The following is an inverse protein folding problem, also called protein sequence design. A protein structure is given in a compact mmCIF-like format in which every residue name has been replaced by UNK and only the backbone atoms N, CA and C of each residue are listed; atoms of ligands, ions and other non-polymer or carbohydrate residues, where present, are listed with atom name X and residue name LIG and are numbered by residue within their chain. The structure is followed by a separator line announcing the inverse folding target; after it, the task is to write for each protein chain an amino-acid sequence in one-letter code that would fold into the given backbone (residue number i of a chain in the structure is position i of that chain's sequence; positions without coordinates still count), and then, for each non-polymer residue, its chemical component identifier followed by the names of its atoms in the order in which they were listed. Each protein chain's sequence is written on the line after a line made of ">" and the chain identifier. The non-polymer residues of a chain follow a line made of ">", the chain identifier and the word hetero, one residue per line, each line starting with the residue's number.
data_IF_854219431098
#
_entry.id   IF_854219431098
#
_cell.length_a   1.000
_cell.length_b   1.000
_cell.length_c   1.000
_cell.angle_alpha   90.00
_cell.angle_beta   90.00
_cell.angle_gamma   90.00
#
_symmetry.space_group_name_H-M   'P 1'
#
loop_
_entity.id
_entity.type
_entity.pdbx_description
1 polymer ?
#
# COMPACT_ATOMS: atom_id res chain seq x y z
N UNK A 1 17.30 29.30 -5.19
CA UNK A 1 16.52 30.83 -5.54
C UNK A 1 16.49 31.34 -4.42
N UNK A 2 16.21 30.58 -2.73
CA UNK A 2 16.08 31.66 -1.72
C UNK A 2 17.91 31.45 -1.11
N UNK A 3 18.50 30.32 -1.53
CA UNK A 3 20.18 30.87 -1.62
C UNK A 3 20.92 31.48 -1.82
N UNK A 4 20.09 32.20 -3.26
CA UNK A 4 20.94 32.91 -4.21
C UNK A 4 20.39 34.22 -4.09
N UNK A 5 19.18 34.70 -3.93
CA UNK A 5 18.92 35.98 -3.42
C UNK A 5 18.77 36.63 -2.12
N UNK A 6 19.27 35.39 -1.24
CA UNK A 6 19.35 35.94 0.29
C UNK A 6 20.53 35.56 1.01
N UNK A 7 21.41 34.38 0.82
CA UNK A 7 22.48 33.66 1.09
C UNK A 7 22.39 32.49 1.94
N UNK A 8 21.19 32.60 2.19
CA UNK A 8 20.12 31.65 3.24
C UNK A 8 20.61 30.28 2.87
N UNK A 9 21.08 29.56 3.70
CA UNK A 9 20.88 27.97 3.29
C UNK A 9 19.76 27.08 4.18
N UNK A 10 19.27 26.61 3.46
CA UNK A 10 17.99 25.40 3.92
C UNK A 10 18.08 23.95 4.45
N UNK A 11 19.11 23.84 5.76
CA UNK A 11 19.09 22.70 5.87
C UNK A 11 18.25 21.73 5.78
N UNK A 12 18.58 20.46 5.83
CA UNK A 12 17.58 19.10 5.30
C UNK A 12 17.00 18.83 6.59
N UNK A 13 15.63 19.05 6.73
CA UNK A 13 14.26 18.74 7.32
C UNK A 13 13.94 19.90 8.08
N UNK A 14 14.69 21.00 7.73
CA UNK A 14 14.27 22.34 8.28
C UNK A 14 13.45 23.41 7.00
N UNK A 15 12.37 23.77 7.62
CA UNK A 15 11.37 24.55 6.15
C UNK A 15 11.60 25.81 6.16
N UNK A 16 12.08 26.42 4.61
CA UNK A 16 12.50 27.39 4.57
C UNK A 16 11.73 28.78 5.27
N UNK A 17 10.06 28.54 5.71
CA UNK A 17 9.64 29.51 6.46
C UNK A 17 9.74 29.65 8.09
N UNK A 18 10.69 28.42 8.44
CA UNK A 18 11.21 28.62 10.04
C UNK A 18 12.49 29.46 9.70
N UNK A 19 12.97 30.08 8.42
CA UNK A 19 14.25 30.83 7.83
C UNK A 19 13.55 32.39 7.65
N UNK A 20 11.97 32.40 7.60
CA UNK A 20 12.08 33.54 7.70
C UNK A 20 11.04 33.76 5.89
N UNK A 21 11.75 32.73 5.41
CA UNK A 21 11.63 32.53 3.78
C UNK A 21 10.86 32.17 2.87
N UNK A 22 10.26 32.08 1.90
CA UNK A 22 8.97 31.20 1.47
C UNK A 22 8.83 31.97 -0.29
N UNK A 23 8.95 30.81 -0.96
CA UNK A 23 9.35 30.77 -2.44
C UNK A 23 7.96 30.31 -2.98
N UNK A 24 6.95 31.49 -3.48
CA UNK A 24 5.82 31.23 -4.59
C UNK A 24 6.20 31.23 -5.91
N UNK A 25 5.54 30.66 -6.72
CA UNK A 25 5.23 30.78 -8.00
C UNK A 25 4.63 32.02 -8.54
N UNK A 26 4.77 32.38 -9.41
CA UNK A 26 4.10 33.91 -9.99
C UNK A 26 2.56 33.31 -9.82
N UNK A 27 2.21 32.18 -10.85
CA UNK A 27 0.79 31.82 -10.69
C UNK A 27 0.24 31.69 -9.41
N UNK A 28 0.64 31.38 -8.17
CA UNK A 28 0.26 31.39 -7.06
C UNK A 28 0.27 33.11 -6.33
N UNK A 29 1.59 33.90 -6.58
CA UNK A 29 1.06 34.71 -6.49
C UNK A 29 -0.65 35.87 -7.10
N UNK A 30 -0.50 35.45 -8.07
CA UNK A 30 -1.32 36.10 -8.92
C UNK A 30 -3.27 35.58 -8.21
N UNK A 31 -3.19 34.06 -8.50
CA UNK A 31 -4.41 33.57 -7.56
C UNK A 31 -4.95 33.92 -6.39
N UNK A 32 -3.39 34.68 -5.13
CA UNK A 32 -3.61 35.11 -4.13
C UNK A 32 -4.34 36.34 -4.29
N UNK A 33 -3.66 37.12 -5.19
CA UNK A 33 -4.35 38.23 -5.52
C UNK A 33 -5.94 38.44 -5.89
N UNK A 34 -6.33 37.72 -6.47
CA UNK A 34 -7.75 37.47 -7.37
C UNK A 34 -8.86 36.80 -6.12
N UNK A 35 -8.14 36.15 -5.00
CA UNK A 35 -8.89 35.53 -4.10
C UNK A 35 -8.92 36.77 -3.49
N UNK A 36 -7.99 37.58 -2.67
CA UNK A 36 -8.13 38.92 -1.91
C UNK A 36 -9.20 39.84 -2.38
N UNK A 37 -8.82 40.36 -3.61
CA UNK A 37 -8.81 41.48 -4.07
C UNK A 37 -10.58 41.54 -4.89
N UNK A 38 -10.75 40.37 -5.87
CA UNK A 38 -11.84 39.90 -5.96
C UNK A 38 -12.80 38.77 -5.56
N UNK A 39 -12.35 38.61 -4.29
CA UNK A 39 -13.21 37.25 -3.37
C UNK A 39 -13.12 36.08 -4.85
N UNK A 40 -12.26 36.06 -5.67
CA UNK A 40 -12.61 35.12 -6.74
C UNK A 40 -11.68 33.27 -6.23
N UNK A 41 -12.42 32.65 -6.07
CA UNK A 41 -11.91 31.28 -5.76
C UNK A 41 -10.63 30.80 -6.85
N UNK A 42 -9.70 29.73 -6.58
CA UNK A 42 -8.88 28.99 -7.49
C UNK A 42 -9.53 28.26 -8.41
N UNK A 43 -10.59 28.54 -9.72
CA UNK A 43 -11.08 28.01 -10.55
C UNK A 43 -10.46 27.70 -11.95
N UNK A 44 -9.53 28.77 -12.08
CA UNK A 44 -8.77 28.55 -13.79
C UNK A 44 -7.06 28.94 -12.94
N UNK A 45 -6.30 27.96 -14.33
CA UNK A 45 -5.02 28.44 -14.28
C UNK A 45 -4.38 28.96 -15.46
N UNK A 46 -3.30 29.18 -15.31
CA UNK A 46 -2.73 29.45 -17.13
C UNK A 46 -1.96 28.22 -17.78
N UNK A 47 -2.11 27.49 -18.18
CA UNK A 47 -1.49 26.48 -18.85
C UNK A 47 -0.47 26.44 -20.46
N UNK A 48 0.31 26.36 -19.83
CA UNK A 48 1.23 26.51 -21.62
C UNK A 48 1.27 25.28 -22.20
N UNK A 49 0.28 25.47 -23.46
CA UNK A 49 0.92 24.23 -24.48
C UNK A 49 1.51 24.15 -25.59
N UNK A 50 2.30 23.31 -25.77
CA UNK A 50 4.08 23.74 -26.42
C UNK A 50 4.31 22.28 -27.01
N UNK A 51 5.72 22.36 -27.96
CA UNK A 51 6.04 21.19 -28.14
C UNK A 51 5.75 21.05 -29.63
N UNK A 52 5.36 19.81 -30.23
CA UNK A 52 4.89 19.53 -31.76
C UNK A 52 3.68 19.65 -31.89
N UNK A 53 3.05 21.36 -32.05
CA UNK A 53 2.02 22.08 -32.29
C UNK A 53 2.49 22.88 -33.61
N UNK A 54 1.40 23.17 -34.09
CA UNK A 54 1.12 24.44 -34.80
C UNK A 54 1.52 26.06 -34.46
N UNK A 55 0.77 25.82 -33.14
CA UNK A 55 0.54 26.83 -32.43
C UNK A 55 0.70 27.13 -30.60
N UNK A 56 1.91 27.06 -30.63
CA UNK A 56 2.12 27.17 -28.83
C UNK A 56 1.63 28.49 -28.58
N UNK A 57 0.94 28.03 -27.40
CA UNK A 57 0.31 29.54 -26.59
C UNK A 57 0.09 29.10 -25.09
N UNK A 58 -0.13 30.14 -24.59
CA UNK A 58 -1.00 30.16 -23.49
C UNK A 58 -2.58 29.46 -23.04
N UNK A 59 -3.16 29.57 -22.73
CA UNK A 59 -4.53 29.19 -21.99
C UNK A 59 -4.88 29.35 -21.09
N UNK A 60 -5.78 30.28 -20.67
CA UNK A 60 -6.04 30.53 -19.08
C UNK A 60 -7.71 29.47 -19.28
N UNK A 61 -7.34 28.06 -18.63
CA UNK A 61 -8.35 27.20 -18.40
C UNK A 61 -9.24 26.58 -16.72
N UNK A 62 -9.93 26.47 -16.67
CA UNK A 62 -10.58 25.40 -15.78
C UNK A 62 -9.90 24.56 -15.21
N UNK A 63 -10.34 24.34 -14.02
CA UNK A 63 -9.61 23.25 -13.23
C UNK A 63 -10.89 21.80 -14.03
N UNK A 64 -10.61 20.82 -14.50
CA UNK A 64 -11.52 19.37 -14.91
C UNK A 64 -11.11 19.34 -16.14
N UNK A 65 -11.18 20.57 -17.50
CA UNK A 65 -11.13 20.79 -18.27
C UNK A 65 -10.37 19.55 -18.88
N UNK A 66 -10.78 18.86 -20.27
CA UNK A 66 -9.81 17.90 -20.33
C UNK A 66 -8.51 18.23 -21.41
N UNK A 67 -7.79 17.53 -21.52
CA UNK A 67 -5.95 18.07 -21.68
C UNK A 67 -6.67 18.17 -23.73
N UNK A 68 -7.37 17.29 -23.74
CA UNK A 68 -7.27 17.30 -25.45
C UNK A 68 -8.57 18.84 -25.74
N UNK A 69 -8.99 19.40 -24.95
CA UNK A 69 -9.38 20.78 -25.52
C UNK A 69 -8.44 21.66 -26.02
N UNK A 70 -7.56 21.87 -24.93
CA UNK A 70 -6.16 22.65 -25.00
C UNK A 70 -5.29 22.09 -25.96
N UNK A 71 -5.14 20.85 -26.55
CA UNK A 71 -4.13 20.85 -27.42
C UNK A 71 -4.62 20.61 -28.57
N UNK A 72 -6.49 20.50 -28.54
CA UNK A 72 -6.73 20.56 -30.25
C UNK A 72 -7.11 22.05 -30.16
N UNK A 73 -7.14 23.01 -29.58
CA UNK A 73 -6.69 24.40 -30.67
C UNK A 73 -5.58 24.87 -30.63
N UNK A 74 -4.28 24.13 -30.43
CA UNK A 74 -3.12 24.38 -30.13
C UNK A 74 -2.40 23.63 -31.98
N UNK A 75 -3.36 22.82 -32.44
CA UNK A 75 -3.29 22.09 -33.71
C UNK A 75 -1.95 21.12 -33.57
N UNK A 76 -1.88 20.20 -32.69
CA UNK A 76 -1.27 18.98 -32.62
C UNK A 76 -0.26 18.58 -34.28
N UNK A 77 0.83 18.38 -34.34
CA UNK A 77 1.56 17.93 -35.98
C UNK A 77 0.84 16.48 -35.95
N UNK A 78 1.07 15.85 -37.33
CA UNK A 78 0.58 14.43 -37.37
C UNK A 78 1.73 13.40 -37.04
N UNK A 79 2.54 13.96 -36.30
CA UNK A 79 4.11 13.14 -35.60
C UNK A 79 4.10 13.11 -34.44
N UNK A 80 2.96 13.78 -33.76
CA UNK A 80 2.47 13.52 -32.48
C UNK A 80 2.27 12.02 -31.78
N UNK A 81 3.15 12.16 -30.90
CA UNK A 81 2.86 10.57 -30.47
C UNK A 81 2.81 10.01 -28.56
N UNK A 82 2.59 11.65 -28.42
CA UNK A 82 1.76 11.52 -26.82
C UNK A 82 2.02 13.58 -26.03
N UNK A 83 1.67 13.39 -24.54
CA UNK A 83 1.60 14.22 -24.39
C UNK A 83 2.11 14.41 -23.02
N UNK A 84 3.11 15.20 -22.27
CA UNK A 84 3.96 15.42 -21.20
C UNK A 84 2.95 16.91 -20.58
N UNK A 85 2.69 16.36 -19.23
CA UNK A 85 2.22 17.33 -18.25
C UNK A 85 3.71 17.89 -17.20
N UNK A 86 3.83 19.15 -17.45
CA UNK A 86 4.96 19.43 -16.93
C UNK A 86 5.95 20.02 -18.10
N UNK A 87 7.31 20.42 -17.44
CA UNK A 87 8.22 20.48 -18.34
C UNK A 87 9.09 19.43 -18.71
N UNK A 88 10.27 19.71 -19.93
CA UNK A 88 10.46 18.34 -20.35
C UNK A 88 11.79 17.32 -19.54
N UNK A 89 11.85 17.83 -18.07
CA UNK A 89 12.68 17.30 -17.27
C UNK A 89 11.71 16.35 -16.03
N UNK A 90 11.23 16.98 -15.35
CA UNK A 90 9.94 16.73 -14.30
C UNK A 90 8.90 15.98 -14.85
N UNK A 91 8.69 16.10 -15.69
CA UNK A 91 7.36 16.15 -16.80
C UNK A 91 6.80 14.74 -16.71
N UNK A 92 5.46 14.23 -16.41
CA UNK A 92 4.67 13.49 -16.37
C UNK A 92 3.95 12.99 -17.98
N UNK A 93 4.20 11.65 -18.21
CA UNK A 93 3.63 11.28 -19.54
C UNK A 93 2.01 11.16 -19.50
N UNK A 94 1.37 11.55 -19.90
CA UNK A 94 -0.15 11.63 -19.84
C UNK A 94 -0.65 10.55 -19.82
N UNK A 95 -1.65 9.33 -19.37
CA UNK A 95 -1.70 7.98 -19.86
C UNK A 95 -3.67 8.18 -20.54
N UNK A 96 -3.52 9.84 -21.15
CA UNK A 96 -4.96 10.14 -21.82
C UNK A 96 -4.51 11.27 -21.78
N UNK A 97 -5.19 11.66 -23.37
CA UNK A 97 -5.77 13.32 -23.61
C UNK A 97 -6.83 13.73 -22.91
N UNK A 98 -7.60 13.05 -22.02
CA UNK A 98 -8.99 13.04 -21.28
C UNK A 98 -8.55 13.71 -19.81
N UNK A 99 -7.45 13.62 -19.65
CA UNK A 99 -7.08 13.69 -18.17
C UNK A 99 -7.36 15.28 -18.26
N UNK A 100 -8.40 15.16 -16.59
CA UNK A 100 -8.46 16.94 -16.38
C UNK A 100 -7.40 17.64 -16.56
N UNK A 101 -7.33 19.17 -16.52
CA UNK A 101 -6.45 20.03 -16.27
C UNK A 101 -6.86 19.93 -14.57
N UNK A 102 -5.28 20.02 -13.67
CA UNK A 102 -5.77 20.53 -12.52
C UNK A 102 -4.46 21.56 -11.72
N UNK A 103 -4.50 21.85 -10.89
CA UNK A 103 -3.38 22.86 -10.16
C UNK A 103 -2.19 22.42 -10.41
N UNK A 104 -1.59 21.47 -10.57
CA UNK A 104 0.10 20.79 -10.85
C UNK A 104 0.07 21.27 -12.26
N UNK A 105 -0.65 21.30 -13.16
CA UNK A 105 -0.68 21.19 -14.59
C UNK A 105 0.12 22.36 -15.31
N UNK A 106 0.95 22.87 -14.73
CA UNK A 106 1.45 24.10 -15.13
C UNK A 106 1.77 24.16 -17.01
N UNK A 107 2.17 23.11 -17.31
CA UNK A 107 2.95 23.17 -19.29
C UNK A 107 2.47 21.68 -19.47
N UNK A 108 1.70 21.43 -20.81
CA UNK A 108 1.33 20.04 -21.61
C UNK A 108 2.06 20.41 -22.76
N UNK A 109 2.97 19.48 -23.13
CA UNK A 109 4.28 19.02 -24.11
C UNK A 109 3.71 17.88 -24.78
N UNK A 110 3.04 18.63 -26.43
CA UNK A 110 3.30 17.65 -27.17
C UNK A 110 4.31 17.00 -27.96
N UNK A 111 4.68 15.47 -27.39
CA UNK A 111 5.80 15.23 -27.94
C UNK A 111 5.61 14.59 -29.34
N UNK A 112 6.88 14.66 -29.83
CA UNK A 112 7.46 14.05 -30.87
C UNK A 112 8.87 13.01 -31.48
N UNK A 113 9.36 11.91 -31.47
CA UNK A 113 10.19 11.49 -31.72
C UNK A 113 11.82 12.10 -31.80
N UNK A 114 11.48 13.40 -32.90
CA UNK A 114 11.91 14.65 -32.67
C UNK A 114 12.26 15.30 -31.70
N UNK A 115 11.46 15.61 -30.80
CA UNK A 115 11.87 16.73 -29.55
C UNK A 115 12.42 15.49 -28.39
N UNK A 116 11.48 14.06 -28.34
CA UNK A 116 12.28 13.48 -27.25
C UNK A 116 12.53 12.04 -27.71
N UNK A 117 13.94 11.82 -28.33
CA UNK A 117 13.91 10.83 -29.10
C UNK A 117 14.14 9.99 -27.69
N UNK A 118 14.11 8.64 -28.49
CA UNK A 118 14.31 7.40 -27.75
C UNK A 118 15.54 7.39 -26.76
N UNK A 119 15.49 7.24 -25.47
CA UNK A 119 16.35 7.15 -24.51
C UNK A 119 17.65 6.16 -25.10
N UNK A 120 19.13 6.30 -25.52
CA UNK A 120 20.00 5.50 -25.86
C UNK A 120 20.15 4.29 -24.73
N UNK A 121 20.13 2.84 -24.40
CA UNK A 121 20.88 2.22 -23.87
C UNK A 121 21.15 2.26 -22.99
N UNK A 122 21.38 2.34 -21.81
CA UNK A 122 22.09 2.26 -20.27
C UNK A 122 23.04 2.14 -20.37
N UNK A 123 24.35 2.59 -20.39
CA UNK A 123 25.82 1.93 -20.62
C UNK A 123 26.32 1.61 -18.47
N UNK A 124 27.38 1.23 -18.99
CA UNK A 124 27.87 0.77 -17.58
C UNK A 124 28.50 2.20 -17.27
N UNK A 125 28.35 2.80 -15.92
CA UNK A 125 28.85 4.20 -14.84
C UNK A 125 30.23 4.06 -15.09
N UNK A 126 30.94 5.08 -16.08
CA UNK A 126 32.05 5.24 -16.14
C UNK A 126 33.18 6.26 -14.50
N UNK A 127 32.07 6.45 -13.87
CA UNK A 127 32.83 7.41 -12.93
C UNK A 127 33.30 8.83 -13.28
N UNK A 128 32.33 9.44 -14.49
CA UNK A 128 32.61 10.38 -14.77
C UNK A 128 32.84 11.84 -13.79
N UNK A 129 31.88 11.98 -12.50
CA UNK A 129 31.66 12.73 -11.79
C UNK A 129 30.54 13.84 -12.11
N UNK A 130 30.40 14.15 -13.28
CA UNK A 130 29.31 14.82 -13.80
C UNK A 130 28.22 15.15 -13.41
N UNK A 131 27.69 13.87 -13.06
CA UNK A 131 26.11 14.10 -11.96
C UNK A 131 26.41 14.71 -10.79
N UNK A 132 27.54 14.71 -10.32
CA UNK A 132 27.82 15.62 -8.98
C UNK A 132 27.70 17.20 -9.07
N UNK A 133 28.21 17.67 -9.90
CA UNK A 133 28.73 18.46 -11.02
C UNK A 133 27.16 19.72 -10.94
N UNK A 134 26.62 18.63 -11.62
CA UNK A 134 25.11 19.42 -12.19
C UNK A 134 24.25 18.94 -11.21
N UNK A 135 24.44 18.36 -9.67
CA UNK A 135 23.25 18.92 -8.79
C UNK A 135 22.97 19.70 -8.31
N UNK A 136 21.90 20.67 -8.42
CA UNK A 136 21.30 21.60 -7.83
C UNK A 136 21.48 21.59 -6.10
N UNK A 137 21.24 20.39 -5.84
CA UNK A 137 21.24 20.00 -3.96
C UNK A 137 22.49 19.38 -3.33
N UNK A 138 23.81 19.49 -4.51
CA UNK A 138 24.91 19.11 -3.96
C UNK A 138 24.82 17.33 -3.01
N UNK A 139 23.98 17.06 -3.94
CA UNK A 139 24.02 15.17 -3.38
C UNK A 139 25.53 14.47 -4.42
N UNK A 140 25.51 13.18 -4.02
CA UNK A 140 26.50 12.53 -4.51
C UNK A 140 25.81 11.52 -5.39
N UNK A 141 24.91 11.91 -6.90
CA UNK A 141 24.27 11.33 -7.68
C UNK A 141 25.22 9.82 -7.79
N UNK A 142 26.68 9.50 -7.74
CA UNK A 142 26.59 8.40 -8.72
C UNK A 142 27.13 7.55 -7.38
N UNK A 143 27.20 7.60 -5.86
CA UNK A 143 27.27 7.10 -4.75
C UNK A 143 25.16 6.44 -4.28
N UNK A 144 24.26 7.23 -4.58
CA UNK A 144 22.91 6.60 -4.45
C UNK A 144 22.63 6.13 -5.54
N UNK A 145 23.37 5.92 -6.88
CA UNK A 145 22.81 5.02 -7.64
C UNK A 145 23.27 3.99 -7.43
N UNK A 146 24.71 3.17 -6.85
CA UNK A 146 24.96 2.45 -6.55
C UNK A 146 23.99 1.90 -5.49
N UNK A 147 23.60 2.24 -4.22
CA UNK A 147 22.80 1.95 -3.22
C UNK A 147 21.35 1.46 -3.32
N UNK A 148 20.45 2.85 -4.63
CA UNK A 148 19.40 2.38 -5.23
C UNK A 148 19.14 0.63 -5.89
N UNK A 149 20.01 0.73 -6.70
CA UNK A 149 20.33 -0.45 -7.65
C UNK A 149 20.91 -1.79 -6.64
N UNK A 150 21.51 -1.85 -5.83
CA UNK A 150 21.85 -2.58 -4.88
C UNK A 150 20.44 -3.10 -4.01
N UNK A 151 19.81 -1.94 -3.31
CA UNK A 151 18.20 -2.43 -3.07
C UNK A 151 19.09 -1.47 -1.52
N UNK A 152 19.91 -1.02 -1.35
CA UNK A 152 20.52 -0.74 0.32
C UNK A 152 20.60 0.84 0.52
N UNK A 153 19.09 0.48 0.92
CA UNK A 153 18.40 1.87 1.06
C UNK A 153 18.52 2.21 2.86
N UNK A 154 19.55 1.46 3.44
CA UNK A 154 19.32 2.32 4.67
C UNK A 154 20.73 3.53 4.46
N UNK A 155 21.68 3.02 3.19
CA UNK A 155 23.12 3.69 2.47
C UNK A 155 22.40 4.83 2.39
N UNK A 156 21.47 4.73 1.40
CA UNK A 156 21.15 5.36 0.29
C UNK A 156 20.47 6.59 1.19
N UNK A 157 19.35 6.62 2.41
CA UNK A 157 19.34 7.32 3.46
C UNK A 157 19.62 8.15 4.15
N UNK A 158 21.10 7.63 4.50
CA UNK A 158 22.63 8.24 5.62
C UNK A 158 22.90 8.99 4.10
N UNK A 159 23.08 9.05 2.84
CA UNK A 159 23.93 9.92 1.78
C UNK A 159 22.61 10.51 1.60
N UNK A 160 21.56 10.89 2.52
CA UNK A 160 20.05 11.91 2.13
C UNK A 160 19.71 12.04 0.33
N UNK A 161 18.90 10.27 0.49
CA UNK A 161 18.54 10.69 -0.59
C UNK A 161 17.30 11.23 -0.60
N UNK A 162 16.58 11.70 0.52
CA UNK A 162 15.45 12.40 0.53
C UNK A 162 15.27 13.82 0.07
N UNK A 163 16.95 14.66 0.24
CA UNK A 163 16.69 15.90 -0.10
C UNK A 163 17.04 16.28 -1.70
N UNK A 164 16.63 14.87 -2.65
CA UNK A 164 16.58 14.58 -3.99
C UNK A 164 15.63 15.11 -4.45
N UNK A 165 15.42 16.69 -5.15
CA UNK A 165 14.30 16.59 -5.78
C UNK A 165 13.74 16.58 -7.10
N UNK A 166 14.34 15.37 -7.67
CA UNK A 166 14.37 14.44 -8.49
C UNK A 166 13.83 15.57 -9.73
N UNK A 167 14.69 16.44 -10.23
CA UNK A 167 14.86 17.87 -10.81
C UNK A 167 15.45 17.14 -12.29
N UNK A 168 15.93 15.67 -12.70
CA UNK A 168 16.44 14.66 -13.72
C UNK A 168 17.54 15.09 -14.24
N UNK A 169 18.99 16.31 -13.55
CA UNK A 169 19.89 17.23 -14.09
C UNK A 169 20.90 16.12 -14.27
N UNK A 170 20.99 14.96 -13.34
CA UNK A 170 22.12 13.86 -13.21
C UNK A 170 22.01 13.27 -14.44
N UNK A 171 20.72 12.83 -14.84
CA UNK A 171 20.23 11.57 -15.84
C UNK A 171 20.46 11.91 -17.21
N UNK A 172 20.07 13.91 -17.43
CA UNK A 172 20.71 14.60 -18.34
C UNK A 172 22.03 14.49 -19.02
N UNK A 173 22.69 14.98 -17.61
CA UNK A 173 24.43 15.17 -18.10
C UNK A 173 25.12 13.91 -18.39
N UNK A 174 24.43 12.44 -17.98
CA UNK A 174 25.33 11.17 -17.69
C UNK A 174 26.06 10.78 -19.09
N UNK A 175 26.74 10.46 -19.61
CA UNK A 175 27.32 10.07 -21.06
C UNK A 175 27.32 8.56 -21.06
N UNK A 176 26.91 8.18 -19.79
CA UNK A 176 26.40 6.40 -19.65
C UNK A 176 24.73 6.49 -20.15
N UNK A 177 24.16 7.70 -20.32
CA UNK A 177 22.52 7.63 -19.87
C UNK A 177 22.55 6.62 -19.33
N UNK A 178 22.49 6.99 -18.16
CA UNK A 178 22.00 6.11 -17.30
C UNK A 178 20.72 6.90 -16.42
N UNK A 179 19.43 6.49 -15.85
CA UNK A 179 18.25 6.56 -16.00
C UNK A 179 18.08 7.04 -14.14
N UNK A 180 19.18 8.07 -13.68
CA UNK A 180 19.82 7.63 -12.23
C UNK A 180 18.14 8.44 -11.40
N UNK A 181 17.39 9.28 -12.15
CA UNK A 181 16.56 9.58 -11.24
C UNK A 181 15.21 8.53 -10.96
N UNK A 182 15.60 7.91 -12.18
CA UNK A 182 14.08 6.36 -11.68
C UNK A 182 14.60 5.64 -10.91
N UNK A 183 15.64 5.61 -10.53
CA UNK A 183 16.40 4.72 -9.76
C UNK A 183 15.91 5.12 -8.18
N UNK A 184 16.16 6.47 -7.81
CA UNK A 184 15.93 7.62 -6.78
C UNK A 184 14.79 7.43 -6.50
N UNK A 185 13.95 7.90 -7.39
CA UNK A 185 12.16 7.46 -7.10
C UNK A 185 11.55 5.51 -6.61
N UNK A 186 12.37 5.11 -7.79
CA UNK A 186 12.14 3.56 -7.21
C UNK A 186 12.67 3.63 -5.51
N UNK A 187 13.46 4.32 -5.51
CA UNK A 187 14.06 3.99 -3.82
C UNK A 187 13.75 4.79 -2.84
N UNK A 188 12.94 5.99 -3.15
CA UNK A 188 12.63 6.59 -1.92
C UNK A 188 10.74 5.83 -1.70
N UNK A 189 10.37 5.44 -3.21
CA UNK A 189 8.78 4.50 -2.71
C UNK A 189 8.98 3.50 -2.30
N UNK A 190 10.02 2.46 -2.55
CA UNK A 190 10.31 1.39 -1.68
C UNK A 190 10.32 1.76 -0.26
N UNK A 191 11.43 3.01 0.45
CA UNK A 191 11.90 3.43 1.63
C UNK A 191 10.04 3.63 2.18
N UNK A 192 9.86 4.25 1.38
CA UNK A 192 7.86 4.99 2.34
C UNK A 192 7.41 3.37 2.03
N UNK A 193 7.00 2.51 1.72
CA UNK A 193 6.35 1.43 1.09
C UNK A 193 6.76 0.66 2.83
N UNK A 194 7.97 0.61 2.73
CA UNK A 194 8.44 -0.14 4.11
C UNK A 194 8.61 0.31 5.12
N UNK A 195 8.50 1.58 5.44
CA UNK A 195 8.05 2.81 6.37
C UNK A 195 6.31 2.92 6.61
N UNK A 196 5.80 2.17 5.64
CA UNK A 196 3.97 2.04 5.88
C UNK A 196 3.86 0.80 6.55
N UNK A 197 4.57 0.00 6.04
CA UNK A 197 4.66 -1.48 6.26
C UNK A 197 4.85 -1.80 7.61
N UNK A 198 6.21 -0.97 7.94
CA UNK A 198 6.67 -1.32 9.38
C UNK A 198 5.63 -0.43 10.59
N UNK A 199 4.83 0.65 10.41
CA UNK A 199 3.89 1.60 11.30
C UNK A 199 2.60 0.60 11.10
N UNK A 200 2.40 -0.26 10.07
CA UNK A 200 1.33 -1.11 9.77
C UNK A 200 1.12 -1.77 11.02
N UNK A 201 2.51 -2.59 11.06
CA UNK A 201 3.11 -3.76 11.85
C UNK A 201 3.16 -3.29 13.42
N UNK A 202 3.61 -2.29 13.68
CA UNK A 202 3.70 -1.98 15.00
C UNK A 202 2.40 -1.60 15.70
N UNK A 203 1.36 -0.68 14.66
CA UNK A 203 0.31 -0.37 15.10
C UNK A 203 -1.03 -1.66 15.41
N UNK A 204 -0.47 -2.96 14.69
CA UNK A 204 -0.94 -4.49 14.88
C UNK A 204 -0.35 -5.09 16.00
N UNK A 205 1.11 -4.77 16.55
CA UNK A 205 1.33 -5.43 17.48
C UNK A 205 0.82 -4.40 18.62
N UNK A 206 0.91 -3.45 18.81
CA UNK A 206 0.20 -2.23 19.60
C UNK A 206 -1.71 -3.01 20.43
N UNK A 207 -2.42 -3.28 19.37
CA UNK A 207 -3.65 -3.73 19.03
C UNK A 207 -3.66 -4.73 19.78
N UNK A 208 -3.02 -5.84 19.37
CA UNK A 208 -2.89 -7.13 19.99
C UNK A 208 -2.59 -7.30 21.22
N UNK A 209 -1.28 -6.68 21.33
CA UNK A 209 -0.84 -6.52 23.04
C UNK A 209 -2.25 -5.96 23.96
N UNK A 210 -2.79 -4.85 23.13
CA UNK A 210 -3.85 -4.40 24.84
C UNK A 210 -4.76 -5.32 24.48
N UNK A 211 -5.58 -5.92 23.45
CA UNK A 211 -6.48 -7.31 23.55
C UNK A 211 -5.78 -8.29 24.51
N UNK A 212 -4.82 -8.52 24.59
CA UNK A 212 -4.19 -9.68 25.39
C UNK A 212 -4.33 -9.60 26.95
N UNK A 213 -3.92 -7.96 27.27
CA UNK A 213 -4.11 -7.05 28.15
C UNK A 213 -5.55 -7.48 28.94
N UNK A 214 -6.89 -7.22 27.98
CA UNK A 214 -7.85 -6.77 27.97
C UNK A 214 -8.33 -8.37 28.60
N UNK A 215 -8.04 -9.55 27.57
CA UNK A 215 -8.52 -11.06 28.10
C UNK A 215 -7.61 -11.66 29.35
N UNK A 216 -6.47 -11.11 30.14
CA UNK A 216 -5.88 -11.52 31.18
C UNK A 216 -6.59 -10.89 32.18
N UNK A 217 -6.60 -9.74 31.95
CA UNK A 217 -8.38 -9.01 33.33
C UNK A 217 -9.15 -9.74 32.87
N UNK A 218 -10.08 -9.82 31.93
CA UNK A 218 -10.95 -10.87 32.32
C UNK A 218 -10.78 -11.77 32.87
N UNK A 219 -10.27 -12.79 32.62
CA UNK A 219 -9.46 -14.31 33.01
C UNK A 219 -9.50 -13.92 34.69
N UNK A 220 -8.38 -12.67 35.34
CA UNK A 220 -8.03 -12.69 36.27
C UNK A 220 -9.34 -12.55 36.86
N UNK A 221 -10.26 -11.26 36.54
CA UNK A 221 -11.43 -11.07 37.30
C UNK A 221 -12.29 -12.69 37.74
N UNK A 222 -12.59 -12.77 36.79
CA UNK A 222 -13.09 -13.96 36.73
C UNK A 222 -12.45 -15.56 37.34
N UNK A 223 -11.47 -15.46 37.37
CA UNK A 223 -10.72 -16.60 38.51
C UNK A 223 -10.97 -15.82 40.15
N UNK A 224 -10.80 -14.37 40.17
CA UNK A 224 -11.36 -14.05 41.43
C UNK A 224 -12.38 -14.16 42.12
N UNK A 225 -13.91 -13.91 41.30
CA UNK A 225 -14.85 -14.68 41.44
C UNK A 225 -15.01 -15.35 41.88
N UNK A 226 -14.50 -16.77 41.22
CA UNK A 226 -14.33 -18.12 41.39
C UNK A 226 -14.69 -18.58 42.67
N UNK A 227 -13.00 -18.15 42.80
CA UNK A 227 -11.99 -18.24 44.06
C UNK A 227 -12.91 -17.60 45.06
N UNK A 228 -13.37 -16.30 45.17
CA UNK A 228 -14.57 -16.01 46.38
C UNK A 228 -15.61 -16.68 46.55
N UNK A 229 -16.62 -17.24 45.48
CA UNK A 229 -17.56 -18.19 45.25
C UNK A 229 -17.52 -19.20 46.29
N UNK A 230 -16.03 -20.39 45.94
CA UNK A 230 -15.67 -20.91 46.62
C UNK A 230 -15.23 -20.87 47.59
N UNK A 231 -14.52 -20.08 48.18
CA UNK A 231 -14.16 -19.36 50.06
C UNK A 231 -16.00 -19.20 50.51
N UNK A 232 -16.96 -18.95 50.00
CA UNK A 232 -17.86 -18.56 50.56
C UNK A 232 -18.59 -19.85 50.60
N UNK A 233 -18.63 -20.63 49.83
CA UNK A 233 -19.24 -22.13 49.89
C UNK A 233 -18.71 -22.64 50.84
N UNK A 234 -17.59 -23.29 51.09
CA UNK A 234 -16.42 -23.52 52.23
C UNK A 234 -16.61 -23.40 53.75
N UNK A 235 -17.09 -21.76 53.54
CA UNK A 235 -17.19 -20.82 55.12
C UNK A 235 -18.63 -21.38 55.48
N UNK A 236 -20.03 -21.39 54.53
CA UNK A 236 -21.57 -21.79 54.79
C UNK A 236 -21.19 -23.32 55.05
N UNK A 237 -20.45 -24.12 54.49
CA UNK A 237 -20.43 -25.74 54.75
C UNK A 237 -19.77 -25.74 55.75
N UNK A 238 -18.56 -25.25 56.49
CA UNK A 238 -18.25 -25.04 57.95
C UNK A 238 -18.94 -24.40 58.63
N UNK A 239 -19.92 -23.70 58.68
CA UNK A 239 -20.66 -23.01 59.69
C UNK A 239 -22.16 -23.70 60.10
N UNK A 240 -22.13 -25.01 58.82
CA UNK A 240 -23.49 -26.24 58.52
C UNK A 240 -22.86 -27.27 59.58
N UNK A 241 -21.59 -27.45 59.59
CA UNK A 241 -20.88 -28.36 60.37
C UNK A 241 -20.55 -28.11 61.72
N UNK A 242 -20.96 -27.06 62.21
CA UNK A 242 -20.95 -26.51 63.54
C UNK A 242 -22.55 -25.91 64.73
N UNK A 243 -23.37 -26.52 63.71
CA UNK A 243 -24.56 -26.58 64.43
C UNK A 243 -25.01 -27.85 65.12
N UNK A 244 -25.14 -28.10 66.05
CA UNK A 244 -25.55 -28.88 67.00
C UNK A 244 -26.80 -29.70 66.90
N UNK A 245 -27.11 -30.89 67.23
CA UNK A 245 -27.80 -32.03 66.57
C UNK A 245 -28.88 -31.72 67.92
N UNK A 246 -30.15 -31.28 67.10
CA UNK A 246 -31.66 -31.42 68.15
C UNK A 246 -32.59 -32.45 67.29
N UNK A 247 -32.65 -33.61 68.04
CA UNK A 247 -33.49 -34.56 67.91
C UNK A 247 -35.22 -34.25 68.45
N UNK A 248 -36.19 -34.89 67.39
CA UNK A 248 -37.96 -34.36 67.62
C UNK A 248 -38.62 -35.29 68.23
N UNK A 249 -39.73 -34.79 68.39
CA UNK A 249 -41.00 -35.49 68.45
C UNK A 249 -42.10 -35.78 67.06
N UNK A 250 -42.43 -36.75 67.20
CA UNK A 250 -43.72 -37.10 65.82
C UNK A 250 -44.53 -37.13 66.22
N UNK A 251 -45.85 -37.19 65.15
CA UNK A 251 -47.59 -36.95 64.85
C UNK A 251 -47.82 -36.06 64.19
N UNK A 252 -48.69 -35.96 62.87
CA UNK A 252 -49.60 -37.04 62.70
C UNK A 252 -50.25 -36.94 61.10
N UNK A 253 -50.11 -37.52 60.33
CA UNK A 253 -51.30 -38.01 59.28
C UNK A 253 -51.70 -37.85 58.08
N UNK A 254 -51.40 -38.06 57.32
CA UNK A 254 -52.05 -37.78 55.54
C UNK A 254 -52.95 -36.66 54.94
N UNK A 255 -52.21 -36.90 53.85
CA UNK A 255 -52.95 -37.19 52.49
C UNK A 255 -52.43 -36.88 51.52
N UNK A 256 -52.04 -37.61 50.14
CA UNK A 256 -51.67 -36.83 48.67
C UNK A 256 -50.61 -37.45 48.44
N UNK A 257 -50.18 -38.40 47.52
CA UNK A 257 -48.96 -39.02 46.56
C UNK A 257 -48.94 -38.44 45.01
N UNK A 258 -48.55 -38.84 43.85
CA UNK A 258 -47.01 -39.26 43.88
C UNK A 258 -45.90 -38.41 43.66
N UNK A 259 -44.31 -39.17 43.55
CA UNK A 259 -43.45 -38.91 42.98
C UNK A 259 -42.70 -37.95 42.13
N UNK A 260 -41.74 -37.02 42.91
CA UNK A 260 -39.95 -37.88 42.96
C UNK A 260 -39.70 -38.46 41.39
N UNK A 261 -38.63 -37.36 40.67
CA UNK A 261 -37.32 -38.05 41.47
C UNK A 261 -36.22 -37.32 40.69
N UNK A 262 -34.86 -36.81 41.83
CA UNK A 262 -33.53 -36.80 41.18
C UNK A 262 -33.29 -36.76 39.43
N UNK A 263 -32.61 -35.38 38.90
CA UNK A 263 -31.50 -35.84 39.06
C UNK A 263 -30.24 -34.44 38.44
N UNK A 264 -29.67 -33.91 39.32
CA UNK A 264 -28.32 -33.32 38.45
C UNK A 264 -27.54 -34.06 37.82
N UNK A 265 -27.73 -33.59 36.84
CA UNK A 265 -26.67 -33.83 35.38
C UNK A 265 -26.82 -33.61 34.05
N UNK A 266 -27.64 -32.83 34.06
CA UNK A 266 -28.41 -32.40 32.37
C UNK A 266 -28.73 -30.87 31.75
N UNK A 267 -27.50 -29.74 32.22
CA UNK A 267 -27.28 -28.49 31.71
C UNK A 267 -26.25 -28.25 30.44
N UNK A 268 -25.34 -29.73 30.62
CA UNK A 268 -24.30 -29.54 29.74
C UNK A 268 -24.45 -30.23 28.55
N UNK A 269 -25.38 -31.63 28.49
CA UNK A 269 -25.56 -32.57 27.31
C UNK A 269 -26.68 -31.73 26.77
N UNK A 270 -27.37 -30.97 27.31
CA UNK A 270 -28.77 -30.66 26.57
C UNK A 270 -28.25 -29.11 25.71
N UNK A 271 -27.50 -28.54 25.93
CA UNK A 271 -26.91 -27.09 25.50
C UNK A 271 -25.88 -28.09 24.33
N UNK A 272 -25.32 -29.22 24.45
CA UNK A 272 -24.46 -29.33 23.52
C UNK A 272 -24.89 -30.47 22.46
N UNK A 273 -26.19 -30.78 22.66
CA UNK A 273 -27.28 -31.74 22.09
C UNK A 273 -27.89 -30.64 20.76
N UNK A 274 -28.38 -29.70 21.63
CA UNK A 274 -28.92 -28.19 20.84
C UNK A 274 -27.94 -27.44 19.87
N UNK A 275 -26.59 -27.52 19.74
CA UNK A 275 -25.61 -27.03 19.36
C UNK A 275 -25.25 -28.02 18.23
N UNK A 276 -25.75 -29.52 18.39
CA UNK A 276 -25.53 -30.51 17.53
C UNK A 276 -26.60 -30.59 16.53
N UNK A 277 -27.47 -30.27 17.03
CA UNK A 277 -28.56 -30.31 16.14
C UNK A 277 -28.76 -28.40 15.52
N UNK A 278 -28.30 -27.82 15.93
CA UNK A 278 -28.43 -26.40 15.04
C UNK A 278 -27.09 -26.75 13.84
N UNK A 279 -25.75 -27.26 14.65
CA UNK A 279 -25.11 -27.64 13.19
C UNK A 279 -25.46 -28.47 12.20
N UNK A 280 -25.88 -29.61 12.79
CA UNK A 280 -27.05 -30.32 11.21
C UNK A 280 -27.97 -29.54 10.41
N UNK A 281 -28.87 -28.51 11.03
CA UNK A 281 -29.43 -27.74 10.46
C UNK A 281 -29.37 -27.07 9.63
N UNK A 282 -27.90 -26.46 10.06
CA UNK A 282 -27.20 -25.45 9.48
C UNK A 282 -26.46 -25.82 8.35
N UNK A 283 -25.97 -27.25 8.10
CA UNK A 283 -25.26 -28.39 7.25
C UNK A 283 -26.45 -28.64 6.02
N UNK A 284 -27.71 -28.88 6.67
CA UNK A 284 -28.89 -29.32 5.69
C UNK A 284 -29.03 -27.98 4.66
N UNK A 285 -29.19 -27.06 5.55
CA UNK A 285 -29.26 -25.70 4.83
C UNK A 285 -28.34 -25.50 3.85
N UNK A 286 -26.80 -25.29 4.39
CA UNK A 286 -26.01 -24.87 3.24
C UNK A 286 -26.11 -26.26 2.24
N UNK A 287 -26.38 -27.20 2.30
CA UNK A 287 -26.63 -28.62 1.61
C UNK A 287 -27.65 -28.24 -0.02
N UNK A 288 -28.49 -27.06 1.18
CA UNK A 288 -29.97 -26.98 0.23
C UNK A 288 -29.82 -25.37 -0.84
N UNK A 289 -28.56 -25.12 -0.49
CA UNK A 289 -28.77 -23.50 -0.84
C UNK A 289 -27.55 -24.04 -2.11
N UNK A 290 -28.26 -24.43 -3.37
CA UNK A 290 -27.63 -24.25 -4.59
C UNK A 290 -27.93 -22.48 -5.35
N UNK A 291 -27.06 -22.15 -5.49
CA UNK A 291 -26.51 -20.65 -6.20
C UNK A 291 -28.31 -20.25 -7.39
N UNK A 292 -29.21 -19.57 -6.96
CA UNK A 292 -30.38 -19.27 -7.88
C UNK A 292 -30.08 -18.71 -8.71
N UNK A 293 -28.75 -18.80 -10.12
CA UNK A 293 -29.18 -18.49 -11.28
C UNK A 293 -28.76 -19.20 -12.30
N UNK A 294 -28.81 -20.69 -11.93
CA UNK A 294 -27.86 -21.39 -13.41
C UNK A 294 -28.98 -21.91 -14.60
N UNK A 295 -30.16 -21.65 -14.71
CA UNK A 295 -31.24 -22.52 -15.15
C UNK A 295 -32.29 -21.53 -16.22
N UNK A 296 -32.24 -19.77 -16.05
CA UNK A 296 -32.68 -19.16 -17.01
C UNK A 296 -31.24 -18.33 -17.16
N UNK A 297 -30.35 -18.81 -18.07
CA UNK A 297 -29.19 -17.80 -19.03
C UNK A 297 -29.58 -17.68 -20.28
N UNK A 298 -29.78 -16.40 -21.10
CA UNK A 298 -29.47 -16.11 -22.25
C UNK A 298 -28.65 -16.25 -22.62
N UNK A 299 -28.67 -16.70 -24.62
CA UNK A 299 -28.14 -17.24 -24.88
C UNK A 299 -26.51 -16.37 -24.75
N UNK A 300 -26.86 -15.12 -24.77
CA UNK A 300 -25.17 -13.82 -24.69
C UNK A 300 -24.42 -14.25 -23.15
N UNK A 301 -25.77 -14.33 -22.23
CA UNK A 301 -24.73 -14.57 -20.88
C UNK A 301 -24.15 -16.26 -20.83
N UNK A 302 -24.26 -16.86 -21.43
CA UNK A 302 -24.22 -18.20 -21.36
C UNK A 302 -22.28 -18.05 -22.36
N UNK A 303 -22.17 -17.36 -23.16
CA UNK A 303 -21.06 -17.13 -24.52
C UNK A 303 -20.39 -16.18 -22.95
N UNK A 304 -20.42 -15.12 -22.73
CA UNK A 304 -19.84 -14.31 -21.29
C UNK A 304 -19.37 -15.72 -20.25
N UNK A 305 -20.23 -16.16 -19.78
CA UNK A 305 -19.68 -17.60 -18.75
C UNK A 305 -18.43 -18.04 -19.45
N UNK A 306 -18.20 -18.84 -20.92
CA UNK A 306 -17.75 -19.47 -21.38
C UNK A 306 -16.45 -18.67 -21.54
N UNK A 307 -16.79 -17.74 -22.20
CA UNK A 307 -15.65 -16.75 -22.46
C UNK A 307 -14.53 -16.47 -21.14
N UNK A 308 -14.97 -16.35 -19.86
CA UNK A 308 -14.69 -16.60 -18.60
C UNK A 308 -14.10 -17.48 -17.99
N UNK A 309 -14.84 -18.72 -18.31
CA UNK A 309 -13.99 -19.60 -17.81
C UNK A 309 -12.79 -20.27 -18.52
N UNK A 310 -12.93 -20.02 -19.91
CA UNK A 310 -11.63 -20.48 -20.68
C UNK A 310 -10.51 -19.26 -20.44
N UNK A 311 -10.56 -17.93 -19.88
CA UNK A 311 -9.75 -17.19 -19.62
C UNK A 311 -9.06 -17.61 -18.50
N UNK A 312 -9.81 -18.19 -17.06
CA UNK A 312 -9.58 -18.88 -15.86
C UNK A 312 -8.72 -20.26 -16.32
N UNK A 313 -9.15 -21.09 -17.07
CA UNK A 313 -8.65 -21.90 -17.67
C UNK A 313 -7.44 -21.47 -18.43
N UNK A 314 -6.95 -20.88 -19.00
CA UNK A 314 -5.96 -20.41 -19.49
C UNK A 314 -4.93 -19.73 -18.41
N UNK A 315 -5.16 -19.17 -17.09
CA UNK A 315 -4.49 -18.34 -16.38
C UNK A 315 -4.41 -20.00 -15.35
N UNK A 316 -4.67 -20.49 -15.21
CA UNK A 316 -4.37 -21.96 -14.22
C UNK A 316 -3.45 -22.87 -14.89
N UNK A 317 -3.56 -22.77 -16.04
CA UNK A 317 -2.55 -23.34 -16.86
C UNK A 317 -1.07 -22.89 -17.02
N UNK A 318 -0.86 -21.43 -17.33
CA UNK A 318 0.00 -20.98 -17.18
C UNK A 318 0.85 -20.68 -15.80
N UNK A 319 0.14 -20.69 -14.73
CA UNK A 319 -0.11 -20.97 -13.24
C UNK A 319 0.80 -22.41 -13.15
N UNK A 320 0.03 -23.51 -13.52
CA UNK A 320 1.05 -24.60 -13.26
C UNK A 320 2.18 -24.98 -14.48
N UNK A 321 1.71 -24.73 -15.74
CA UNK A 321 3.75 -24.54 -16.08
C UNK A 321 4.73 -23.61 -15.58
N UNK A 322 4.26 -23.04 -14.98
CA UNK A 322 5.51 -21.80 -14.17
C UNK A 322 6.30 -22.59 -13.36
N UNK A 323 4.97 -23.22 -12.56
CA UNK A 323 5.55 -24.02 -11.01
C UNK A 323 6.20 -25.50 -11.68
N UNK A 324 5.84 -26.15 -12.88
CA UNK A 324 6.40 -26.93 -13.37
C UNK A 324 7.69 -26.54 -13.88
N UNK A 325 7.99 -25.55 -14.82
CA UNK A 325 8.98 -25.31 -15.28
C UNK A 325 10.28 -24.76 -14.15
N UNK A 326 9.66 -24.14 -13.18
CA UNK A 326 10.92 -24.17 -11.43
C UNK A 326 11.17 -25.25 -11.09
N UNK A 327 10.19 -26.14 -11.12
CA UNK A 327 10.37 -27.20 -10.44
C UNK A 327 11.66 -28.15 -11.31
N UNK A 328 11.41 -27.79 -12.28
CA UNK A 328 12.28 -28.94 -13.73
C UNK A 328 13.71 -28.00 -13.55
N UNK A 329 14.06 -26.60 -13.07
CA UNK A 329 15.14 -25.98 -13.32
C UNK A 329 15.80 -25.85 -12.19
N UNK A 330 15.14 -26.31 -11.07
CA UNK A 330 15.48 -26.85 -9.46
C UNK A 330 16.34 -28.29 -9.81
N UNK A 331 15.91 -29.26 -10.68
CA UNK A 331 16.21 -30.03 -10.25
C UNK A 331 17.32 -30.26 -10.81
N UNK A 332 17.44 -29.78 -12.26
CA UNK A 332 18.74 -29.82 -13.14
C UNK A 332 20.18 -28.90 -12.39
N UNK A 333 20.02 -28.08 -11.60
CA UNK A 333 21.02 -27.41 -10.86
C UNK A 333 21.30 -28.17 -9.64
N UNK A 334 20.75 -28.68 -9.17
CA UNK A 334 20.76 -29.99 -8.06
C UNK A 334 21.45 -30.88 -8.89
N UNK A 335 21.42 -31.80 -9.64
CA UNK A 335 22.25 -32.48 -10.27
C UNK A 335 23.60 -32.00 -10.87
N UNK A 336 23.77 -30.74 -11.84
CA UNK A 336 24.70 -30.37 -11.80
C UNK A 336 26.02 -29.63 -10.64
N UNK A 337 25.50 -30.13 -9.29
CA UNK A 337 26.20 -29.57 -7.84
C UNK A 337 26.94 -31.34 -7.70
N UNK A 338 26.18 -32.53 -7.77
CA UNK A 338 26.90 -33.21 -7.28
C UNK A 338 27.90 -34.03 -8.38
N UNK A 339 27.71 -34.00 -9.75
CA UNK A 339 28.97 -34.49 -10.46
C UNK A 339 30.63 -33.47 -10.17
N UNK A 340 30.69 -32.63 -9.59
CA UNK A 340 32.23 -31.93 -9.51
C UNK A 340 32.91 -32.53 -8.72
N UNK A 341 34.18 -32.96 -8.65
CA UNK A 341 34.80 -33.78 -7.52
C UNK A 341 35.43 -32.45 -6.76
N UNK A 342 35.87 -32.87 -6.01
CA UNK A 342 36.18 -31.65 -4.69
C UNK A 342 38.02 -31.21 -5.55
N UNK A 343 38.27 -30.17 -5.62
CA UNK A 343 38.98 -29.57 -6.02
C UNK A 343 39.94 -29.37 -4.46
N UNK A 344 41.32 -30.09 -4.82
CA UNK A 344 42.38 -29.73 -3.26
C UNK A 344 42.65 -28.49 -3.52
N UNK A 345 42.66 -27.88 -2.02
CA UNK A 345 43.69 -26.56 -1.63
C UNK A 345 45.15 -26.36 -1.98
N UNK A 346 46.21 -25.50 -2.38
CA UNK A 346 47.07 -25.72 -2.02
C UNK A 346 47.36 -24.78 -0.84
N UNK A 347 48.45 -25.31 0.02
CA UNK A 347 49.05 -25.31 1.02
C UNK A 347 50.35 -23.78 0.35
N UNK A 348 49.77 -22.58 0.91
CA UNK A 348 51.18 -22.00 1.36
C UNK A 348 50.83 -20.50 2.29
#
# INVERSE_FOLDING_TARGET
>A
LIRVLTGIEVAAGVRSTDLGAQCFNVGTAYSIYRAIAHGEPLISRIVTVTGNVAQARNFEVLFGTPAHELVSQAAPLPDTNGYLMGGPMMGIRLPSEQVGIIKATNCIIAMSDVLFPPAPPALPCIRCTRCAEACPAELQPQELYWFAKAKNFDKARKYNLFDCIECGACSYVCPSHIPLVQYYRFAKSEIWDQESNQKAADAARVRHEYHEFREEREKREKAEKLAERDRAAQAAKAQKAAAPPTLPPAGEVANVSPSATTVEADSESAIQLKIQQAIEQAKLQAATTTPKNTEQLTPEQRAQIAAIEARRAHIHELASTSVEASSAMLVEANTEVKSQPPTQSPQE
#
